data_IF_234104252203
#
_entry.id   IF_234104252203
#
_cell.length_a   1.000
_cell.length_b   1.000
_cell.length_c   1.000
_cell.angle_alpha   90.00
_cell.angle_beta   90.00
_cell.angle_gamma   90.00
#
_symmetry.space_group_name_H-M   'P 1'
#
loop_
_entity.id
_entity.type
_entity.pdbx_description
1 polymer ?
#
# COMPACT_ATOMS: atom_id res chain seq x y z
N UNK A 1 -31.47 -5.97 5.34
CA UNK A 1 -30.91 -7.22 4.43
C UNK A 1 -31.47 -8.58 4.54
N UNK A 2 -31.90 -8.51 3.01
CA UNK A 2 -33.06 -10.06 3.11
C UNK A 2 -31.79 -10.89 3.18
N UNK A 3 -32.27 -12.46 3.56
CA UNK A 3 -31.36 -13.42 4.04
C UNK A 3 -30.99 -13.80 2.15
N UNK A 4 -32.07 -13.76 1.16
CA UNK A 4 -31.01 -14.06 0.00
C UNK A 4 -29.93 -13.22 -0.59
N UNK A 5 -29.81 -11.99 -0.61
CA UNK A 5 -28.47 -11.17 -0.59
C UNK A 5 -27.29 -11.62 0.28
N UNK A 6 -27.29 -12.02 1.26
CA UNK A 6 -25.82 -12.42 2.19
C UNK A 6 -25.96 -13.81 1.14
N UNK A 7 -26.82 -14.71 0.86
CA UNK A 7 -26.32 -15.86 0.23
C UNK A 7 -25.48 -15.84 -1.04
N UNK A 8 -26.19 -15.03 -1.82
CA UNK A 8 -25.49 -14.54 -3.10
C UNK A 8 -23.99 -14.24 -2.72
N UNK A 9 -23.82 -13.04 -2.13
CA UNK A 9 -22.18 -12.12 -1.66
C UNK A 9 -21.66 -13.49 -1.04
N UNK A 10 -21.77 -14.43 -0.06
CA UNK A 10 -21.22 -15.92 0.17
C UNK A 10 -20.83 -16.65 -1.28
N UNK A 11 -21.51 -16.52 -1.99
CA UNK A 11 -21.55 -17.16 -3.22
C UNK A 11 -20.37 -17.07 -3.83
N UNK A 12 -20.64 -15.34 -4.71
CA UNK A 12 -19.40 -15.16 -5.06
C UNK A 12 -18.43 -14.46 -4.24
N UNK A 13 -18.17 -14.59 -3.07
CA UNK A 13 -16.95 -14.09 -2.48
C UNK A 13 -16.02 -15.69 -2.27
N UNK A 14 -17.09 -16.73 -2.04
CA UNK A 14 -16.64 -18.22 -1.95
C UNK A 14 -15.70 -18.25 -3.71
N UNK A 15 -16.49 -18.09 -4.95
CA UNK A 15 -16.02 -18.33 -6.55
C UNK A 15 -15.06 -17.60 -6.30
N UNK A 16 -14.37 -16.15 -6.02
CA UNK A 16 -13.82 -15.51 -6.15
C UNK A 16 -11.90 -15.97 -4.91
N UNK A 17 -12.74 -16.49 -4.16
CA UNK A 17 -11.41 -16.61 -3.19
C UNK A 17 -10.53 -18.21 -3.18
N UNK A 18 -11.34 -19.36 -3.78
CA UNK A 18 -11.39 -20.56 -4.01
C UNK A 18 -11.58 -21.17 -5.43
N UNK A 19 -12.11 -20.35 -5.84
CA UNK A 19 -12.78 -20.67 -7.87
C UNK A 19 -13.11 -21.80 -7.81
N UNK A 20 -14.43 -22.16 -6.55
CA UNK A 20 -15.42 -23.10 -6.36
C UNK A 20 -16.30 -22.06 -7.28
N UNK A 21 -17.24 -23.08 -8.48
CA UNK A 21 -18.12 -22.25 -9.21
C UNK A 21 -19.48 -22.65 -9.48
N UNK A 22 -19.88 -23.80 -8.12
CA UNK A 22 -20.68 -24.52 -8.15
C UNK A 22 -21.91 -24.24 -7.67
N UNK A 23 -22.19 -23.23 -7.07
CA UNK A 23 -23.52 -22.56 -6.14
C UNK A 23 -24.30 -21.90 -6.36
N UNK A 24 -24.71 -21.77 -8.36
CA UNK A 24 -25.93 -20.89 -8.53
C UNK A 24 -27.17 -21.98 -8.74
N UNK A 25 -26.81 -23.19 -9.16
CA UNK A 25 -28.00 -24.47 -8.78
C UNK A 25 -28.33 -24.65 -7.65
N UNK A 26 -27.85 -24.19 -6.50
CA UNK A 26 -28.44 -24.84 -4.78
C UNK A 26 -28.74 -23.58 -4.69
N UNK A 27 -28.39 -21.71 -5.00
CA UNK A 27 -28.84 -21.22 -4.68
C UNK A 27 -30.29 -20.74 -5.34
N UNK A 28 -30.55 -21.35 -6.76
CA UNK A 28 -31.90 -21.09 -7.36
C UNK A 28 -32.69 -22.14 -6.57
N UNK A 29 -32.22 -23.26 -6.04
CA UNK A 29 -32.91 -24.16 -5.12
C UNK A 29 -33.45 -23.31 -3.81
N UNK A 30 -32.94 -22.79 -3.40
CA UNK A 30 -32.63 -22.50 -1.96
C UNK A 30 -33.74 -21.09 -2.24
N UNK A 31 -33.61 -20.21 -3.44
CA UNK A 31 -34.84 -19.28 -3.17
C UNK A 31 -36.07 -19.44 -3.42
N UNK A 32 -36.29 -20.62 -3.56
CA UNK A 32 -37.83 -21.25 -3.70
C UNK A 32 -38.12 -21.82 -2.41
N UNK A 33 -37.58 -21.61 -1.72
CA UNK A 33 -38.20 -22.98 -0.44
C UNK A 33 -38.18 -20.88 0.71
N UNK A 34 -39.48 -21.52 1.17
CA UNK A 34 -39.95 -20.70 2.52
C UNK A 34 -38.73 -20.57 3.33
N UNK A 35 -38.38 -19.40 3.99
CA UNK A 35 -37.79 -19.43 4.56
C UNK A 35 -37.91 -19.52 5.90
N UNK A 36 -38.95 -19.86 6.05
CA UNK A 36 -39.73 -19.91 7.98
C UNK A 36 -39.32 -21.52 8.56
N UNK A 37 -39.56 -22.11 7.18
CA UNK A 37 -38.95 -23.91 7.40
C UNK A 37 -37.66 -24.24 8.14
N UNK A 38 -37.70 -25.56 9.11
CA UNK A 38 -36.79 -26.07 9.65
C UNK A 38 -35.78 -26.60 8.36
N UNK A 39 -36.36 -27.09 7.22
CA UNK A 39 -35.82 -28.03 6.34
C UNK A 39 -35.04 -27.00 5.28
N UNK A 40 -35.19 -25.47 5.19
CA UNK A 40 -34.68 -24.30 4.71
C UNK A 40 -33.33 -24.05 4.98
N UNK A 41 -33.81 -23.80 6.71
CA UNK A 41 -32.26 -23.84 7.44
C UNK A 41 -31.48 -24.14 7.86
N UNK A 42 -31.75 -26.11 7.14
CA UNK A 42 -30.39 -27.06 7.31
C UNK A 42 -29.99 -27.03 5.81
N UNK A 43 -30.69 -26.45 4.42
CA UNK A 43 -30.40 -26.06 3.87
C UNK A 43 -29.59 -24.63 3.48
N UNK A 44 -29.78 -24.10 3.84
CA UNK A 44 -29.21 -22.98 4.12
C UNK A 44 -27.55 -23.08 4.66
N UNK A 45 -27.60 -23.82 6.35
CA UNK A 45 -26.91 -24.06 6.86
C UNK A 45 -25.39 -24.82 6.37
N UNK A 46 -26.41 -25.85 5.44
CA UNK A 46 -25.20 -26.72 4.58
C UNK A 46 -24.62 -25.93 3.41
N UNK A 47 -25.29 -25.14 3.01
CA UNK A 47 -24.74 -24.40 1.69
C UNK A 47 -23.72 -23.51 2.49
N UNK A 48 -24.02 -22.46 3.69
CA UNK A 48 -23.02 -21.68 3.89
C UNK A 48 -21.98 -22.30 4.14
N UNK A 49 -21.66 -23.70 5.32
CA UNK A 49 -20.39 -24.11 5.47
C UNK A 49 -19.85 -24.85 4.32
N UNK A 50 -20.61 -25.44 3.30
CA UNK A 50 -19.71 -25.33 1.63
C UNK A 50 -18.77 -24.01 1.29
N UNK A 51 -19.44 -23.22 1.36
CA UNK A 51 -18.62 -22.03 0.78
C UNK A 51 -17.08 -21.86 0.98
N UNK A 52 -16.72 -22.15 2.11
CA UNK A 52 -15.65 -22.70 3.21
C UNK A 52 -15.22 -20.97 4.11
N UNK A 53 -16.66 -20.19 3.80
CA UNK A 53 -16.33 -19.31 4.66
C UNK A 53 -16.48 -19.15 5.76
N UNK A 54 -17.33 -20.02 6.59
CA UNK A 54 -18.11 -20.13 7.73
C UNK A 54 -17.62 -21.44 8.16
N UNK A 55 -17.17 -21.90 9.47
CA UNK A 55 -17.21 -22.97 10.37
C UNK A 55 -17.58 -22.90 11.82
N UNK A 56 -18.20 -24.18 11.52
CA UNK A 56 -19.17 -24.46 13.03
C UNK A 56 -18.91 -25.75 13.57
N UNK A 57 -18.42 -25.79 14.97
CA UNK A 57 -18.43 -26.88 16.05
C UNK A 57 -19.04 -26.53 16.99
N UNK A 58 -19.73 -28.13 17.06
CA UNK A 58 -21.17 -28.25 18.58
C UNK A 58 -20.28 -28.66 19.39
N UNK A 59 -20.78 -28.41 20.66
CA UNK A 59 -19.96 -28.86 22.14
C UNK A 59 -19.49 -27.64 22.69
N UNK A 60 -19.16 -27.89 23.94
CA UNK A 60 -18.68 -26.88 25.16
C UNK A 60 -17.92 -26.43 24.87
N UNK A 61 -16.96 -26.77 23.92
CA UNK A 61 -16.05 -25.96 23.33
C UNK A 61 -16.39 -25.68 21.40
N UNK A 62 -17.57 -25.32 21.48
CA UNK A 62 -17.83 -25.04 19.92
C UNK A 62 -17.97 -23.49 19.65
N UNK A 63 -18.10 -23.49 19.15
CA UNK A 63 -18.30 -21.90 18.12
C UNK A 63 -18.51 -21.91 16.54
N UNK A 64 -18.71 -20.34 16.14
CA UNK A 64 -18.54 -20.32 14.65
C UNK A 64 -17.56 -18.73 14.30
N UNK A 65 -16.41 -19.24 13.28
CA UNK A 65 -16.01 -18.83 12.86
C UNK A 65 -15.97 -18.35 11.39
N UNK A 66 -15.82 -17.27 11.29
CA UNK A 66 -16.17 -16.12 9.46
C UNK A 66 -14.43 -16.08 9.32
N UNK A 67 -14.52 -16.48 7.80
CA UNK A 67 -13.38 -16.12 7.11
C UNK A 67 -13.37 -13.94 7.21
N UNK A 68 -11.63 -13.76 7.17
CA UNK A 68 -11.77 -12.89 7.41
C UNK A 68 -12.28 -11.85 6.96
N UNK A 69 -12.23 -12.16 5.37
CA UNK A 69 -12.63 -10.97 4.61
C UNK A 69 -14.43 -10.94 4.47
N UNK A 70 -15.14 -11.81 5.14
CA UNK A 70 -16.29 -10.87 5.85
C UNK A 70 -16.51 -10.60 7.06
N UNK A 71 -15.20 -9.96 7.76
CA UNK A 71 -15.16 -9.31 8.92
C UNK A 71 -16.29 -7.75 8.79
N UNK A 72 -16.24 -6.74 7.83
CA UNK A 72 -16.46 -5.87 7.30
C UNK A 72 -18.31 -5.83 7.45
N UNK A 73 -18.62 -7.00 6.18
CA UNK A 73 -19.78 -6.80 5.74
C UNK A 73 -20.91 -7.51 6.99
N UNK A 74 -20.30 -8.52 8.13
CA UNK A 74 -20.74 -8.84 9.52
C UNK A 74 -20.84 -7.73 10.37
N UNK A 75 -19.44 -6.59 10.34
CA UNK A 75 -19.58 -5.29 11.43
C UNK A 75 -20.81 -4.39 10.62
N UNK A 76 -21.12 -4.53 9.10
CA UNK A 76 -21.89 -3.34 8.42
C UNK A 76 -23.16 -3.79 9.38
N UNK A 77 -23.34 -5.28 9.22
CA UNK A 77 -25.12 -5.65 9.43
C UNK A 77 -25.08 -5.34 10.97
N UNK A 78 -24.04 -5.54 12.20
CA UNK A 78 -24.40 -5.15 13.25
C UNK A 78 -24.58 -3.90 13.95
N UNK A 79 -24.46 -2.93 13.16
CA UNK A 79 -24.29 -1.48 13.32
C UNK A 79 -24.51 -0.18 11.95
N UNK A 80 -25.60 -0.09 11.98
CA UNK A 80 -26.34 1.55 10.82
C UNK A 80 -25.05 2.65 10.74
N UNK A 81 -24.80 3.05 11.97
CA UNK A 81 -23.64 4.40 12.21
C UNK A 81 -22.45 3.60 11.68
N UNK A 82 -22.19 1.89 11.64
CA UNK A 82 -20.38 1.54 11.20
C UNK A 82 -20.91 1.27 9.88
N UNK A 83 -21.84 1.16 9.56
CA UNK A 83 -22.37 1.04 8.17
C UNK A 83 -21.92 2.40 7.05
N UNK A 84 -22.29 3.19 7.64
CA UNK A 84 -22.35 4.61 6.90
C UNK A 84 -20.68 5.06 7.25
N UNK A 85 -20.34 4.89 8.62
CA UNK A 85 -18.89 5.22 8.28
C UNK A 85 -17.97 4.65 7.43
N UNK A 86 -18.36 3.05 7.24
CA UNK A 86 -17.37 2.47 6.24
C UNK A 86 -17.68 2.90 4.38
N UNK A 87 -18.92 3.12 4.34
CA UNK A 87 -19.51 3.91 3.07
C UNK A 87 -18.37 5.06 2.68
N UNK A 88 -18.57 5.97 4.04
CA UNK A 88 -17.22 7.47 4.39
C UNK A 88 -16.42 7.08 4.15
N UNK A 89 -15.77 6.11 4.46
CA UNK A 89 -13.97 5.61 3.96
C UNK A 89 -14.18 5.01 2.93
N UNK A 90 -15.07 4.37 2.09
CA UNK A 90 -14.68 4.03 0.73
C UNK A 90 -14.82 5.21 -0.67
N UNK A 91 -15.82 6.21 0.17
CA UNK A 91 -16.11 7.22 -0.61
C UNK A 91 -14.57 8.16 -0.46
N UNK A 92 -14.03 8.25 0.43
CA UNK A 92 -13.06 9.24 0.86
C UNK A 92 -11.59 8.66 -0.19
N UNK A 93 -11.62 6.85 -0.29
CA UNK A 93 -10.48 6.64 -1.28
C UNK A 93 -10.78 6.80 -2.35
N UNK A 94 -12.46 6.76 -2.98
CA UNK A 94 -12.35 7.18 -4.64
C UNK A 94 -12.30 8.48 -5.10
N UNK A 95 -12.24 9.23 -3.88
CA UNK A 95 -12.21 10.79 -4.17
C UNK A 95 -10.82 11.14 -4.05
N UNK A 96 -9.33 10.04 -2.92
CA UNK A 96 -7.99 10.11 -3.73
C UNK A 96 -8.14 10.94 -2.14
N UNK A 97 -9.20 11.36 -1.00
CA UNK A 97 -8.71 12.11 0.21
C UNK A 97 -8.72 10.72 0.68
N UNK A 98 -7.29 10.87 0.90
CA UNK A 98 -6.29 9.39 2.09
C UNK A 98 -6.30 10.77 3.33
N UNK A 99 -7.14 10.01 3.84
CA UNK A 99 -6.77 10.32 5.55
C UNK A 99 -5.16 10.26 5.61
N UNK A 100 -4.61 12.07 6.12
CA UNK A 100 -3.61 12.37 6.82
C UNK A 100 -3.34 11.69 8.14
N UNK A 101 -2.76 10.16 7.83
CA UNK A 101 -2.13 9.58 8.95
C UNK A 101 -1.43 10.48 9.99
N UNK A 102 -1.95 11.73 10.43
CA UNK A 102 -1.06 12.36 11.18
C UNK A 102 -0.56 11.93 12.65
N UNK A 103 0.26 10.26 12.34
CA UNK A 103 -0.36 9.32 13.34
C UNK A 103 1.75 8.68 13.87
N UNK A 104 1.50 9.53 15.21
CA UNK A 104 3.07 8.48 15.55
C UNK A 104 3.24 7.33 15.75
N UNK A 105 1.85 6.22 15.12
CA UNK A 105 1.39 5.16 14.78
C UNK A 105 2.63 5.15 13.57
N UNK A 106 2.25 5.70 12.46
CA UNK A 106 3.33 5.74 11.13
C UNK A 106 4.76 5.93 11.64
N UNK A 107 5.04 6.44 12.19
CA UNK A 107 6.17 7.24 12.44
C UNK A 107 7.07 6.07 13.16
N UNK A 108 6.41 5.43 13.95
CA UNK A 108 6.72 4.43 14.43
C UNK A 108 7.26 3.14 13.73
N UNK A 109 6.35 3.09 12.85
CA UNK A 109 6.51 1.91 11.78
C UNK A 109 7.60 2.49 11.22
N UNK A 110 8.19 3.65 10.88
CA UNK A 110 9.13 3.60 9.66
C UNK A 110 10.53 4.18 10.26
N UNK A 111 10.35 5.01 11.87
CA UNK A 111 11.37 5.52 12.17
C UNK A 111 11.91 4.66 13.46
N UNK A 112 13.44 4.14 13.69
CA UNK A 112 13.78 4.62 14.89
C UNK A 112 14.26 5.63 16.03
N UNK A 113 13.83 5.32 17.38
CA UNK A 113 14.14 6.10 18.30
C UNK A 113 15.47 6.70 18.08
N UNK A 114 16.70 6.01 17.75
CA UNK A 114 18.06 6.47 17.55
C UNK A 114 18.70 6.05 16.31
N UNK A 115 19.71 7.37 15.80
CA UNK A 115 20.13 7.02 14.77
C UNK A 115 20.80 5.20 14.41
N UNK A 116 21.29 4.61 13.20
CA UNK A 116 21.80 3.65 13.48
C UNK A 116 23.20 3.74 13.01
N UNK A 117 24.16 3.33 12.78
CA UNK A 117 25.43 3.14 12.27
C UNK A 117 25.75 4.48 10.47
N UNK A 118 26.61 4.61 10.60
CA UNK A 118 26.06 5.82 9.29
C UNK A 118 27.09 4.63 8.51
N UNK A 119 26.10 4.34 7.32
CA UNK A 119 26.76 3.10 6.24
C UNK A 119 26.54 4.52 4.92
N UNK A 120 27.21 4.38 3.79
CA UNK A 120 27.39 5.22 2.70
C UNK A 120 26.27 4.66 1.93
N UNK A 121 25.35 5.29 1.57
CA UNK A 121 23.93 4.43 0.92
C UNK A 121 23.83 5.14 0.09
N UNK A 122 23.91 6.66 -0.31
CA UNK A 122 24.20 7.22 -1.47
C UNK A 122 25.28 6.81 -2.28
N UNK A 123 25.46 5.95 -3.07
CA UNK A 123 26.43 5.32 -3.76
C UNK A 123 26.91 6.68 -5.08
N UNK A 124 28.11 6.71 -5.75
CA UNK A 124 28.92 7.81 -6.26
C UNK A 124 27.57 7.91 -7.78
N UNK A 125 27.68 6.64 -8.26
CA UNK A 125 26.51 6.68 -9.57
C UNK A 125 25.72 8.10 -9.96
N UNK A 126 24.54 7.77 -8.06
CA UNK A 126 23.89 8.63 -8.24
C UNK A 126 24.10 10.32 -8.38
N UNK A 127 25.21 10.38 -7.73
CA UNK A 127 25.74 12.05 -7.86
C UNK A 127 26.60 12.04 -8.94
N UNK A 128 27.02 11.12 -9.80
CA UNK A 128 27.38 11.69 -11.25
C UNK A 128 26.31 11.76 -12.36
N UNK A 129 25.27 10.52 -12.01
CA UNK A 129 24.02 11.01 -13.05
C UNK A 129 23.17 12.28 -12.98
N UNK A 130 23.36 13.01 -11.42
CA UNK A 130 22.60 14.06 -10.98
C UNK A 130 23.39 15.71 -11.65
N UNK A 131 24.92 15.00 -11.19
CA UNK A 131 25.67 16.15 -12.31
C UNK A 131 25.90 16.51 -13.41
N UNK A 132 25.92 15.52 -14.21
CA UNK A 132 25.51 14.62 -15.94
C UNK A 132 24.56 15.87 -16.36
N UNK A 133 22.99 15.00 -15.75
CA UNK A 133 21.88 15.96 -16.39
C UNK A 133 21.66 17.50 -15.99
N UNK A 134 22.15 18.06 -15.10
CA UNK A 134 22.34 19.23 -14.54
C UNK A 134 23.39 20.02 -14.93
N UNK A 135 24.92 19.85 -15.49
CA UNK A 135 25.27 20.45 -15.64
C UNK A 135 26.54 21.27 -14.29
N UNK A 136 26.36 20.43 -13.14
CA UNK A 136 26.55 20.80 -11.98
C UNK A 136 28.01 20.14 -11.68
N UNK A 137 29.19 20.77 -11.03
CA UNK A 137 30.59 19.84 -10.49
C UNK A 137 29.72 18.94 -9.43
N UNK A 138 30.23 17.98 -9.89
CA UNK A 138 30.63 17.14 -8.53
C UNK A 138 32.28 16.27 -8.27
N UNK A 139 32.71 16.37 -7.48
CA UNK A 139 34.10 16.02 -6.74
C UNK A 139 33.62 15.19 -5.65
N UNK A 140 33.20 14.15 -6.04
CA UNK A 140 33.12 13.13 -4.58
C UNK A 140 32.83 13.69 -3.23
N UNK A 141 32.01 15.40 -2.96
CA UNK A 141 31.43 15.57 -1.82
C UNK A 141 32.97 16.65 -1.34
N UNK A 142 33.78 16.24 -2.33
CA UNK A 142 34.72 17.48 -1.82
C UNK A 142 34.55 19.18 -2.35
N UNK A 143 34.64 19.79 -0.96
CA UNK A 143 34.00 21.65 -1.28
C UNK A 143 32.23 21.82 -1.09
N UNK A 144 31.63 20.51 -0.80
CA UNK A 144 30.32 20.16 -0.57
C UNK A 144 29.41 19.96 -1.80
N UNK A 145 28.25 19.73 -2.00
CA UNK A 145 27.63 19.23 -2.66
C UNK A 145 26.16 20.61 -3.40
N UNK A 146 26.44 20.32 -4.38
CA UNK A 146 25.37 21.42 -4.74
C UNK A 146 24.20 21.31 -4.04
N UNK A 147 23.13 22.73 -3.46
CA UNK A 147 21.73 22.59 -3.44
C UNK A 147 20.80 21.56 -3.52
N UNK A 148 21.31 22.11 -5.32
CA UNK A 148 20.24 21.06 -5.92
C UNK A 148 19.97 19.84 -6.27
N UNK A 149 21.30 18.86 -5.78
CA UNK A 149 21.27 17.74 -5.51
C UNK A 149 20.75 17.18 -3.76
N UNK A 150 20.68 18.16 -3.16
CA UNK A 150 19.88 18.15 -1.75
C UNK A 150 18.15 18.13 -2.14
N UNK A 151 17.98 19.19 -3.15
CA UNK A 151 16.56 19.25 -3.42
C UNK A 151 15.72 18.48 -4.31
N UNK A 152 16.89 17.72 -5.13
CA UNK A 152 16.30 16.34 -5.74
C UNK A 152 16.58 15.39 -4.93
N UNK A 153 17.15 15.14 -4.17
CA UNK A 153 17.44 13.89 -2.90
C UNK A 153 15.67 14.43 -1.82
N UNK A 154 15.64 15.44 -1.59
CA UNK A 154 14.70 15.79 -0.65
C UNK A 154 13.09 14.84 -1.16
N UNK A 155 12.82 15.79 -2.39
CA UNK A 155 11.52 15.79 -3.28
C UNK A 155 11.40 14.17 -4.00
N UNK A 156 12.71 13.54 -4.71
CA UNK A 156 12.35 12.43 -5.66
C UNK A 156 12.76 11.29 -4.95
N UNK A 157 13.34 11.54 -3.55
CA UNK A 157 14.17 9.69 -3.30
C UNK A 157 13.49 9.68 -1.90
N UNK A 158 13.13 10.74 -1.31
CA UNK A 158 12.52 10.42 0.01
C UNK A 158 10.99 10.91 0.05
N UNK A 159 10.74 12.27 -0.46
CA UNK A 159 8.90 12.37 0.12
C UNK A 159 8.25 11.59 -1.14
N UNK A 160 8.84 10.52 -1.65
CA UNK A 160 7.97 9.94 -2.49
C UNK A 160 7.58 8.38 -2.56
N UNK A 161 8.78 8.11 -1.34
CA UNK A 161 8.22 6.77 -0.69
C UNK A 161 8.21 6.67 0.80
N UNK A 162 8.73 8.26 1.60
CA UNK A 162 8.12 8.37 2.83
C UNK A 162 6.61 8.98 3.26
N UNK A 163 5.91 8.91 3.78
CA UNK A 163 4.65 10.02 4.18
C UNK A 163 5.54 10.95 5.17
N UNK A 164 5.16 12.49 4.29
CA UNK A 164 5.55 13.73 4.65
C UNK A 164 5.80 13.75 6.43
N UNK A 165 4.90 13.20 6.96
CA UNK A 165 5.43 13.01 8.53
C UNK A 165 6.25 12.76 9.01
N UNK A 166 6.49 11.30 8.59
CA UNK A 166 7.87 10.39 8.46
C UNK A 166 9.14 11.04 8.03
N UNK A 167 9.17 12.10 7.29
CA UNK A 167 10.24 12.51 6.63
C UNK A 167 10.48 13.89 7.63
N UNK A 168 9.28 14.53 7.76
CA UNK A 168 9.55 15.98 8.42
C UNK A 168 10.38 15.39 9.58
N UNK A 169 9.76 14.49 10.35
CA UNK A 169 10.42 13.88 11.42
C UNK A 169 11.53 13.60 11.68
N UNK A 170 12.17 12.76 10.56
CA UNK A 170 13.43 11.98 10.57
C UNK A 170 14.31 13.21 10.26
N UNK A 171 13.64 14.53 9.38
CA UNK A 171 14.69 15.55 9.24
C UNK A 171 14.98 16.36 10.36
N UNK A 172 13.83 16.52 11.36
CA UNK A 172 13.93 17.13 12.51
C UNK A 172 15.27 16.35 13.53
N UNK A 173 14.38 15.20 13.61
CA UNK A 173 15.81 14.64 14.33
C UNK A 173 17.33 14.72 13.96
N UNK A 174 17.84 14.04 12.62
CA UNK A 174 18.48 14.76 12.49
C UNK A 174 19.28 16.20 12.16
N UNK A 175 18.51 17.29 12.53
CA UNK A 175 19.19 18.79 12.51
C UNK A 175 19.58 18.87 13.67
N UNK A 176 21.05 19.53 13.37
CA UNK A 176 21.89 19.90 14.69
C UNK A 176 22.59 18.61 15.24
N UNK A 177 22.37 16.88 15.06
CA UNK A 177 23.44 16.29 15.29
C UNK A 177 24.41 15.86 14.39
N UNK A 178 24.72 15.78 13.17
CA UNK A 178 25.40 15.78 12.09
C UNK A 178 24.91 14.83 11.44
N UNK A 179 23.90 13.58 11.69
CA UNK A 179 23.33 12.46 11.32
C UNK A 179 22.80 12.65 10.29
N UNK A 180 22.76 11.70 9.31
CA UNK A 180 21.68 12.11 8.19
C UNK A 180 20.51 10.78 8.38
N UNK A 181 19.46 11.66 7.39
CA UNK A 181 17.99 11.34 7.32
C UNK A 181 17.89 10.14 8.05
N UNK A 182 18.40 9.18 6.86
CA UNK A 182 18.30 7.35 6.36
C UNK A 182 19.00 6.86 8.00
N UNK A 183 19.41 7.79 8.74
CA UNK A 183 20.08 6.71 9.84
C UNK A 183 18.85 6.50 10.95
N UNK A 184 18.05 7.47 10.93
CA UNK A 184 16.55 7.03 11.68
C UNK A 184 15.64 6.16 11.08
N UNK A 185 15.80 5.75 10.02
CA UNK A 185 14.77 4.98 9.30
C UNK A 185 14.96 3.56 9.89
N UNK A 186 13.91 2.47 9.49
CA UNK A 186 13.75 1.63 9.74
C UNK A 186 14.40 0.76 8.35
N UNK A 187 15.42 -0.55 9.08
CA UNK A 187 15.53 -1.79 8.03
C UNK A 187 14.95 -1.48 6.36
N UNK A 188 13.29 -1.96 7.06
CA UNK A 188 12.39 -1.90 5.52
C UNK A 188 12.16 -0.50 4.61
N UNK A 189 11.93 0.72 5.59
CA UNK A 189 11.78 1.86 5.23
C UNK A 189 13.14 2.03 4.32
N UNK A 190 14.66 1.60 4.95
CA UNK A 190 15.38 2.04 4.46
C UNK A 190 15.57 1.63 3.38
N UNK A 191 15.01 0.12 2.91
CA UNK A 191 15.58 -0.82 1.69
C UNK A 191 14.39 -0.20 0.47
N UNK A 192 13.11 0.68 0.91
CA UNK A 192 12.13 0.97 0.33
C UNK A 192 12.99 2.39 -0.57
N UNK A 193 13.64 3.47 0.21
CA UNK A 193 14.71 4.62 -0.09
C UNK A 193 15.84 4.22 -1.23
N UNK A 194 16.47 2.88 -0.76
CA UNK A 194 17.51 1.98 -1.63
C UNK A 194 16.86 2.11 -2.98
N UNK A 195 15.52 1.49 -3.44
CA UNK A 195 15.09 0.98 -4.52
C UNK A 195 14.56 2.17 -5.48
N UNK A 196 14.02 3.53 -4.53
CA UNK A 196 13.42 4.16 -5.38
C UNK A 196 14.97 5.27 -5.84
N UNK A 197 16.19 5.48 -4.99
CA UNK A 197 17.27 5.72 -5.94
C UNK A 197 17.69 5.23 -6.67
N UNK A 198 18.21 3.80 -6.75
CA UNK A 198 18.09 3.14 -8.13
C UNK A 198 17.60 3.52 -8.97
N UNK A 199 15.94 3.99 -8.83
CA UNK A 199 15.01 4.13 -10.11
C UNK A 199 14.99 5.41 -10.76
N UNK A 200 15.63 6.51 -9.30
CA UNK A 200 15.68 7.78 -10.12
C UNK A 200 17.06 7.82 -10.66
N UNK A 201 18.24 7.39 -10.33
CA UNK A 201 19.60 7.16 -10.95
C UNK A 201 19.58 6.47 -12.19
N UNK A 202 18.18 5.70 -12.21
CA UNK A 202 18.04 5.35 -13.99
C UNK A 202 17.80 6.18 -14.70
N UNK A 203 16.67 6.90 -14.46
CA UNK A 203 15.90 8.03 -14.83
C UNK A 203 17.13 9.03 -14.77
N UNK A 204 17.86 9.69 -14.27
CA UNK A 204 18.57 10.95 -14.40
C UNK A 204 19.58 10.65 -15.35
N UNK A 205 19.83 9.48 -16.04
CA UNK A 205 21.14 8.83 -16.84
C UNK A 205 20.46 9.10 -18.17
N UNK A 206 19.14 8.68 -17.86
CA UNK A 206 18.42 8.79 -19.36
C UNK A 206 17.55 10.16 -19.80
N UNK A 207 17.96 11.25 -18.84
CA UNK A 207 17.86 12.99 -19.02
C UNK A 207 18.92 13.60 -19.70
N UNK A 208 18.44 14.39 -20.70
CA UNK A 208 19.35 15.73 -21.14
C UNK A 208 19.25 16.56 -20.71
N UNK A 209 18.13 17.20 -19.95
CA UNK A 209 18.42 18.26 -18.42
C UNK A 209 17.62 18.08 -16.98
N UNK A 210 17.52 18.83 -16.60
CA UNK A 210 16.57 19.10 -15.11
C UNK A 210 14.92 19.02 -15.75
N UNK A 211 14.90 20.09 -16.52
CA UNK A 211 12.91 20.03 -17.25
C UNK A 211 13.05 18.69 -17.46
N UNK A 212 13.91 17.75 -18.27
CA UNK A 212 13.05 16.42 -18.69
C UNK A 212 13.40 15.42 -17.97
N UNK A 213 14.23 15.62 -16.70
CA UNK A 213 13.94 14.54 -15.73
C UNK A 213 12.88 14.91 -14.77
N UNK A 214 12.38 16.60 -14.47
CA UNK A 214 11.58 16.43 -13.61
C UNK A 214 10.04 16.22 -14.39
N UNK A 215 10.23 16.36 -15.89
CA UNK A 215 8.78 15.74 -15.97
C UNK A 215 8.71 14.02 -16.00
N UNK A 216 9.79 13.31 -16.55
CA UNK A 216 10.22 11.83 -16.33
C UNK A 216 9.75 11.68 -14.84
N UNK A 217 10.18 12.22 -13.99
CA UNK A 217 9.70 12.20 -12.63
C UNK A 217 8.38 12.13 -11.99
N UNK A 218 7.84 13.40 -12.68
CA UNK A 218 6.18 13.61 -12.41
C UNK A 218 5.97 12.56 -12.96
N UNK A 219 6.38 11.96 -14.14
CA UNK A 219 5.24 10.71 -14.92
C UNK A 219 5.71 9.45 -14.30
N UNK A 220 6.31 8.98 -13.94
CA UNK A 220 7.00 7.66 -12.80
C UNK A 220 6.55 7.81 -11.75
N UNK A 221 6.44 8.38 -11.24
CA UNK A 221 6.34 8.64 -9.44
C UNK A 221 5.30 9.23 -9.21
N UNK A 222 4.54 10.08 -9.77
CA UNK A 222 3.29 11.16 -9.47
C UNK A 222 3.79 12.61 -8.81
N UNK A 223 3.01 13.67 -8.37
CA UNK A 223 3.34 14.31 -7.60
C UNK A 223 3.82 13.87 -6.30
N UNK A 224 4.37 14.81 -5.54
CA UNK A 224 4.95 14.91 -4.01
C UNK A 224 3.61 15.37 -3.74
N UNK A 225 3.19 14.23 -2.91
CA UNK A 225 1.65 14.82 -1.92
C UNK A 225 0.63 14.01 -2.13
N UNK A 226 0.61 13.32 -4.04
CA UNK A 226 -0.86 13.29 -4.31
C UNK A 226 -0.89 11.71 -4.27
N UNK A 227 0.60 10.93 -4.26
CA UNK A 227 0.08 9.32 -4.12
C UNK A 227 0.77 8.87 -2.92
N UNK A 228 0.40 9.17 -2.09
CA UNK A 228 0.36 8.22 -0.67
C UNK A 228 0.11 6.91 -0.52
N UNK A 229 1.02 5.67 -0.87
CA UNK A 229 0.39 4.06 -0.91
C UNK A 229 -0.12 3.57 -2.04
N UNK A 230 0.22 3.30 -3.00
CA UNK A 230 -0.17 1.89 -3.72
C UNK A 230 1.75 1.14 -3.80
N UNK A 231 2.30 0.91 -3.73
CA UNK A 231 2.94 -0.43 -3.58
C UNK A 231 3.51 -0.91 -2.16
N UNK A 232 3.06 -1.36 -1.91
CA UNK A 232 3.04 -3.06 -1.27
C UNK A 232 3.29 -3.69 -2.46
N UNK A 233 4.91 -4.52 -2.37
CA UNK A 233 5.29 -5.23 -3.95
C UNK A 233 4.74 -6.62 -3.46
N UNK A 234 3.40 -6.35 -4.49
CA UNK A 234 2.76 -7.56 -5.28
C UNK A 234 3.72 -7.37 -6.48
N UNK A 235 4.85 -8.49 -6.60
CA UNK A 235 5.36 -8.66 -8.01
C UNK A 235 4.58 -7.81 -9.22
N UNK A 236 5.25 -6.75 -9.64
CA UNK A 236 5.43 -5.90 -10.44
C UNK A 236 6.06 -6.35 -11.74
N UNK A 237 6.15 -7.35 -12.14
CA UNK A 237 6.73 -7.71 -13.55
C UNK A 237 6.87 -6.74 -14.46
N UNK A 238 8.14 -6.20 -14.97
CA UNK A 238 8.70 -4.92 -15.38
C UNK A 238 8.27 -5.47 -16.92
N UNK A 239 7.64 -5.29 -17.68
CA UNK A 239 6.84 -5.65 -18.59
C UNK A 239 7.86 -5.27 -19.99
N UNK A 240 9.20 -5.58 -20.00
CA UNK A 240 10.18 -5.23 -21.22
C UNK A 240 9.37 -5.56 -22.68
N UNK A 241 8.84 -4.39 -22.87
CA UNK A 241 7.78 -5.04 -24.16
C UNK A 241 7.98 -3.18 -25.09
N UNK A 242 9.48 -3.19 -25.59
CA UNK A 242 9.70 -2.58 -26.72
C UNK A 242 11.69 -2.24 -26.70
N UNK A 243 12.09 -2.34 -27.39
CA UNK A 243 12.52 -2.58 -28.82
C UNK A 243 13.02 -3.32 -29.88
N UNK A 244 12.33 -4.50 -30.63
CA UNK A 244 13.19 -4.48 -31.63
C UNK A 244 13.04 -3.78 -33.07
N UNK A 245 13.73 -3.40 -33.33
CA UNK A 245 14.28 -3.23 -34.79
C UNK A 245 15.77 -3.41 -34.72
#
# INVERSE_FOLDING_TARGET
>A
MRQIDVLEYLSALSSKLFSNSGFVTELSKIKRLDSTSSASRTKVLRFVKRTGLVKTKAGSQGGTWLHPKLAVRFARWLSVDFEIWCDEQIDALIRGTQPTFTDQRINAIFLLDKPTTWEKQFQQPFYQALSRMSGLPYNGHVGGTPSLFGMITSKWVYQVVLPDSVYAEAKEAAKGSGDKIHQYLKPEAKKLVQEQLKAVTILANGCVDYKDFEARCVQSFGRSGEQGMLILPVEREFSYSAVRH
#
